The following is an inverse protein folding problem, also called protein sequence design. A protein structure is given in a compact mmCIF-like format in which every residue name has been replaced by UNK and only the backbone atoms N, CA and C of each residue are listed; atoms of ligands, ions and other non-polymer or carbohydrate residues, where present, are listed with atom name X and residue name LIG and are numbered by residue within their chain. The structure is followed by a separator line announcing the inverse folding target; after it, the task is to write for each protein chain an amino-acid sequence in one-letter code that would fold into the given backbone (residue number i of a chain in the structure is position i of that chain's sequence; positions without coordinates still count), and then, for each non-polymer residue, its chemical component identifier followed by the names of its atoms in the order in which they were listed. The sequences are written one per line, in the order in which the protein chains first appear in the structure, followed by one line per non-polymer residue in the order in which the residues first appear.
data_IF_283790149460
#
_entry.id   IF_283790149460
#
_cell.length_a   1.000
_cell.length_b   1.000
_cell.length_c   1.000
_cell.angle_alpha   90.00
_cell.angle_beta   90.00
_cell.angle_gamma   90.00
#
_symmetry.space_group_name_H-M   'P 1'
#
loop_
_entity.id
_entity.type
_entity.pdbx_description
1 polymer ?
#
# COMPACT_ATOMS: atom_id res chain seq x y z
N UNK A 1 18.47 2.10 19.25
CA UNK A 1 16.94 1.72 19.04
C UNK A 1 16.68 0.45 18.20
N UNK A 2 16.74 0.92 17.06
CA UNK A 2 16.15 -0.38 15.86
C UNK A 2 17.45 -1.28 15.84
N UNK A 3 18.43 -1.54 16.18
CA UNK A 3 19.46 -2.94 15.85
C UNK A 3 18.33 -3.75 17.51
N UNK A 4 18.07 -2.85 18.76
CA UNK A 4 17.69 -3.69 19.36
C UNK A 4 16.54 -4.44 19.22
N UNK A 5 15.57 -3.76 18.57
CA UNK A 5 13.88 -4.15 18.06
C UNK A 5 14.47 -5.00 16.68
N UNK A 6 15.31 -5.09 15.71
CA UNK A 6 15.73 -6.43 14.67
C UNK A 6 16.07 -7.28 15.47
N UNK A 7 17.29 -7.32 16.68
CA UNK A 7 17.68 -8.08 17.03
C UNK A 7 16.39 -8.90 18.40
N UNK A 8 15.39 -8.26 18.83
CA UNK A 8 14.24 -8.95 19.15
C UNK A 8 13.44 -9.74 18.37
N UNK A 9 13.45 -9.32 17.02
CA UNK A 9 12.61 -9.81 15.48
C UNK A 9 13.59 -10.83 15.12
N UNK A 10 14.63 -11.18 15.61
CA UNK A 10 14.95 -12.28 15.24
C UNK A 10 15.42 -13.41 16.30
N UNK A 11 15.31 -13.00 17.40
CA UNK A 11 15.15 -13.84 18.60
C UNK A 11 13.84 -14.77 18.89
N UNK A 12 12.57 -13.73 18.70
CA UNK A 12 11.58 -14.65 19.12
C UNK A 12 10.50 -14.34 17.41
N UNK A 13 11.26 -14.64 16.47
CA UNK A 13 11.30 -15.00 15.26
C UNK A 13 11.30 -15.73 14.37
N UNK A 14 11.32 -16.69 13.72
CA UNK A 14 11.82 -17.84 12.78
C UNK A 14 12.30 -16.37 11.41
N UNK A 15 12.96 -15.87 11.48
CA UNK A 15 13.37 -14.78 10.15
C UNK A 15 14.24 -15.58 8.99
N UNK A 16 13.81 -15.31 7.94
CA UNK A 16 15.02 -16.10 6.52
C UNK A 16 15.77 -15.09 6.60
N UNK A 17 16.84 -15.48 6.01
CA UNK A 17 17.84 -14.44 5.40
C UNK A 17 17.09 -13.62 4.29
N UNK A 18 16.62 -13.94 3.72
CA UNK A 18 15.71 -13.37 2.31
C UNK A 18 14.86 -12.12 2.58
N UNK A 19 14.49 -12.36 4.12
CA UNK A 19 13.24 -11.42 4.79
C UNK A 19 13.51 -9.84 4.55
N UNK A 20 12.60 -9.55 4.04
CA UNK A 20 12.35 -7.67 4.03
C UNK A 20 12.03 -7.14 5.02
N UNK A 21 13.29 -5.91 5.20
CA UNK A 21 13.50 -5.89 6.37
C UNK A 21 13.01 -3.95 5.69
N UNK A 22 12.19 -3.38 5.77
CA UNK A 22 11.56 -1.96 5.35
C UNK A 22 11.68 -1.07 6.96
N UNK A 23 12.24 0.52 6.33
CA UNK A 23 12.41 1.51 7.09
C UNK A 23 11.36 2.20 6.46
N UNK A 24 10.50 3.09 6.82
CA UNK A 24 10.16 4.67 6.33
C UNK A 24 10.91 5.73 6.80
N UNK A 25 10.99 6.49 6.60
CA UNK A 25 12.04 7.51 6.27
C UNK A 25 11.10 9.32 5.63
N UNK A 26 11.45 10.08 6.08
CA UNK A 26 11.23 11.43 5.44
C UNK A 26 12.45 12.40 4.97
N UNK A 27 12.50 12.78 4.26
CA UNK A 27 13.76 13.54 4.02
C UNK A 27 14.23 14.31 4.70
N UNK A 28 13.99 14.60 6.02
CA UNK A 28 14.98 15.07 6.48
C UNK A 28 16.60 15.34 7.12
N UNK A 29 16.97 16.38 7.12
CA UNK A 29 18.89 16.27 7.46
C UNK A 29 19.09 15.49 8.77
N UNK A 30 17.87 15.44 9.42
CA UNK A 30 18.41 14.12 10.48
C UNK A 30 18.28 12.95 10.44
N UNK A 31 16.96 12.53 9.82
CA UNK A 31 16.93 11.38 8.97
C UNK A 31 18.04 10.62 8.32
N UNK A 32 18.47 11.89 7.43
CA UNK A 32 19.48 11.24 6.22
C UNK A 32 21.02 10.90 7.25
N UNK A 33 21.01 11.13 7.82
CA UNK A 33 22.63 11.85 8.63
C UNK A 33 22.40 9.97 9.37
N UNK A 34 21.73 9.46 9.08
CA UNK A 34 21.47 8.19 10.38
C UNK A 34 21.10 6.63 9.10
N UNK A 35 21.26 6.96 7.70
CA UNK A 35 20.86 6.27 6.82
C UNK A 35 21.96 5.02 6.75
N UNK A 36 23.31 5.20 6.86
CA UNK A 36 24.30 4.18 6.84
C UNK A 36 24.28 2.99 8.27
N UNK A 37 23.54 3.69 9.46
CA UNK A 37 23.59 2.96 10.47
C UNK A 37 22.08 2.26 10.22
N UNK A 38 21.33 2.79 9.88
CA UNK A 38 20.06 1.85 9.25
C UNK A 38 20.54 0.58 8.32
N UNK A 39 21.21 1.03 7.54
CA UNK A 39 21.98 -0.18 6.76
C UNK A 39 22.74 -1.14 7.31
N UNK A 40 24.06 -0.90 8.30
CA UNK A 40 24.10 -1.51 8.77
C UNK A 40 23.26 -1.83 10.03
N UNK A 41 22.20 -1.92 10.60
CA UNK A 41 21.59 -2.61 11.42
C UNK A 41 20.51 -3.63 10.75
N UNK A 42 20.55 -4.17 9.63
CA UNK A 42 20.06 -4.86 8.85
C UNK A 42 18.85 -4.33 7.84
N UNK A 43 18.80 -3.00 8.13
CA UNK A 43 17.24 -2.53 7.05
C UNK A 43 17.90 -2.97 5.18
N UNK A 44 16.85 -3.45 4.66
CA UNK A 44 17.42 -3.92 3.25
C UNK A 44 16.72 -3.22 2.32
N UNK A 45 15.40 -2.36 2.45
CA UNK A 45 14.58 -1.29 1.89
C UNK A 45 14.08 0.05 2.97
N UNK A 46 14.23 0.77 1.94
CA UNK A 46 13.48 2.04 2.68
C UNK A 46 13.13 2.97 1.48
N UNK A 47 11.53 2.95 2.54
CA UNK A 47 10.51 4.13 1.76
C UNK A 47 10.64 4.81 1.78
N UNK A 48 10.67 6.53 0.63
CA UNK A 48 11.49 7.92 1.26
C UNK A 48 9.97 8.71 1.36
N UNK A 49 9.65 9.25 1.81
CA UNK A 49 8.38 9.88 2.06
C UNK A 49 8.40 11.68 1.49
N UNK A 50 9.04 11.51 -0.02
CA UNK A 50 9.27 12.83 -0.62
C UNK A 50 7.93 13.70 -1.06
N UNK A 51 6.95 13.03 -1.37
CA UNK A 51 5.42 13.42 -1.54
C UNK A 51 5.28 14.95 -3.05
N UNK A 52 6.72 15.61 -3.54
CA UNK A 52 7.01 16.64 -4.50
C UNK A 52 7.93 16.94 -4.01
N UNK A 53 8.45 17.39 -5.27
CA UNK A 53 9.39 18.07 -5.44
C UNK A 53 9.09 19.74 -6.19
N UNK A 54 8.13 20.14 -5.45
CA UNK A 54 7.77 21.58 -5.88
C UNK A 54 7.07 21.60 -4.26
N UNK A 55 7.95 22.70 -3.78
CA UNK A 55 7.69 24.02 -2.45
C UNK A 55 6.47 24.29 -2.45
N UNK A 56 5.62 25.00 -3.20
CA UNK A 56 4.36 25.28 -2.89
C UNK A 56 3.67 23.88 -2.89
N UNK A 57 3.81 22.89 -3.44
CA UNK A 57 3.03 21.73 -3.04
C UNK A 57 3.09 21.02 -1.84
N UNK A 58 4.58 21.25 -1.39
CA UNK A 58 4.96 20.20 -0.01
C UNK A 58 4.39 21.41 1.30
N UNK A 59 4.93 22.54 1.40
CA UNK A 59 3.82 23.68 1.63
C UNK A 59 2.34 23.41 2.02
N UNK A 60 1.84 22.84 0.93
CA UNK A 60 -0.28 22.81 0.91
C UNK A 60 -0.07 21.29 0.96
N UNK A 61 0.74 20.27 1.59
CA UNK A 61 0.78 19.21 1.65
C UNK A 61 1.15 19.11 3.74
N UNK A 62 1.76 20.11 3.87
CA UNK A 62 2.21 20.54 5.31
C UNK A 62 3.65 19.77 5.88
N UNK A 63 3.98 19.68 4.77
CA UNK A 63 6.01 19.03 5.09
C UNK A 63 6.56 19.90 5.22
N UNK A 64 7.46 19.72 6.20
CA UNK A 64 8.37 20.13 6.92
C UNK A 64 10.07 20.51 6.34
N UNK A 65 9.99 19.98 5.06
CA UNK A 65 11.40 19.86 4.27
C UNK A 65 10.96 20.24 2.86
N UNK A 66 11.91 20.60 1.76
CA UNK A 66 11.97 21.74 0.82
C UNK A 66 12.59 20.63 -0.53
N UNK A 67 11.83 21.13 -1.51
CA UNK A 67 11.93 20.36 -2.81
C UNK A 67 13.54 19.80 -2.90
N UNK A 68 14.35 20.44 -2.72
CA UNK A 68 15.75 20.70 -2.38
C UNK A 68 16.57 19.87 -1.32
N UNK A 69 15.80 19.58 -0.44
CA UNK A 69 16.52 18.45 0.81
C UNK A 69 15.70 17.08 -0.22
N UNK A 70 14.62 17.14 -0.46
CA UNK A 70 14.00 15.79 -0.63
C UNK A 70 15.05 15.35 -2.23
N UNK A 71 15.65 16.25 -3.27
CA UNK A 71 16.78 15.63 -4.11
C UNK A 71 17.61 15.34 -3.45
N UNK A 72 18.44 15.89 -2.64
CA UNK A 72 19.46 15.34 -1.63
C UNK A 72 19.24 14.17 -1.04
N UNK A 73 18.17 14.38 -0.37
CA UNK A 73 17.61 12.65 0.28
C UNK A 73 17.52 11.66 -0.66
N UNK A 74 16.75 11.81 -1.62
CA UNK A 74 16.97 10.69 -2.81
C UNK A 74 17.72 10.52 -3.30
N UNK A 75 18.75 11.13 -3.58
CA UNK A 75 20.36 10.78 -4.10
C UNK A 75 21.11 10.23 -2.92
N UNK A 76 21.56 10.73 -1.78
CA UNK A 76 21.79 10.10 -0.30
C UNK A 76 21.35 8.60 -0.56
N UNK A 77 19.60 8.10 -0.35
CA UNK A 77 18.85 6.91 0.03
C UNK A 77 19.23 6.01 -1.47
N UNK A 78 19.64 6.22 -2.49
CA UNK A 78 19.65 5.35 -3.24
C UNK A 78 21.00 4.99 -3.36
N UNK A 79 22.37 5.68 -3.28
CA UNK A 79 23.65 5.36 -2.92
C UNK A 79 23.44 4.78 -1.48
N UNK A 80 22.65 4.51 -0.70
CA UNK A 80 23.08 3.64 0.35
C UNK A 80 22.57 2.34 -0.24
N UNK A 81 21.28 2.56 -0.27
CA UNK A 81 20.07 1.15 -0.83
C UNK A 81 20.06 0.93 -1.57
N UNK A 82 19.95 -0.66 -1.83
CA UNK A 82 19.74 -1.07 -3.13
C UNK A 82 18.26 -1.08 -3.67
N UNK A 83 17.54 -1.32 -3.15
CA UNK A 83 15.70 -1.46 -2.70
C UNK A 83 15.02 -0.33 -2.16
N UNK A 84 15.13 1.11 -3.00
CA UNK A 84 14.55 2.41 -2.67
C UNK A 84 13.06 2.90 -3.25
N UNK A 85 12.20 2.83 -2.29
CA UNK A 85 10.64 3.59 -2.69
C UNK A 85 10.95 4.84 -2.55
N UNK A 86 10.54 5.72 -3.53
CA UNK A 86 10.16 7.56 -3.41
C UNK A 86 8.72 7.12 -3.70
N UNK A 87 7.90 7.80 -3.01
CA UNK A 87 6.30 8.12 -2.22
C UNK A 87 5.91 9.45 -3.06
N UNK A 88 4.94 9.75 -3.41
CA UNK A 88 4.60 10.89 -4.37
C UNK A 88 3.10 10.82 -4.13
N UNK A 89 3.10 12.20 -4.27
CA UNK A 89 1.31 12.14 -4.27
C UNK A 89 0.77 13.54 -4.90
N UNK A 90 0.01 13.01 -5.93
CA UNK A 90 -0.61 13.73 -7.33
C UNK A 90 -2.08 14.08 -7.10
N UNK A 91 -2.52 14.24 -8.40
CA UNK A 91 -4.13 14.85 -7.88
C UNK A 91 -4.21 16.11 -6.85
N UNK A 92 -3.18 17.11 -6.34
CA UNK A 92 -3.17 18.14 -5.90
C UNK A 92 -4.18 19.43 -6.52
N UNK A 93 -4.73 19.94 -5.75
CA UNK A 93 -5.41 20.85 -6.15
C UNK A 93 -4.05 22.07 -6.84
N UNK A 94 -4.60 22.69 -7.80
CA UNK A 94 -3.56 23.12 -9.04
C UNK A 94 -2.49 22.91 -9.15
N UNK A 95 -1.99 21.13 -9.53
CA UNK A 95 -1.39 20.37 -10.57
C UNK A 95 -2.36 20.56 -11.75
N UNK A 96 -1.90 20.82 -12.58
CA UNK A 96 -2.08 20.10 -13.90
C UNK A 96 -1.23 18.90 -14.77
N UNK A 97 -2.44 18.39 -15.41
CA UNK A 97 -1.63 16.82 -16.01
C UNK A 97 -0.54 17.16 -16.56
N UNK A 98 -0.05 18.35 -17.54
CA UNK A 98 1.31 18.50 -17.87
C UNK A 98 2.33 18.48 -16.70
N UNK A 99 1.83 19.42 -15.74
CA UNK A 99 3.09 19.52 -14.84
C UNK A 99 3.14 18.35 -14.11
N UNK A 100 2.12 17.35 -14.00
CA UNK A 100 2.49 16.02 -13.31
C UNK A 100 3.29 14.99 -14.63
N UNK A 101 2.97 15.14 -15.98
CA UNK A 101 3.61 14.46 -16.56
C UNK A 101 5.46 14.67 -16.43
N UNK A 102 5.55 15.94 -16.69
CA UNK A 102 6.77 16.32 -16.25
C UNK A 102 7.16 16.14 -14.94
N UNK A 103 7.07 16.11 -13.95
CA UNK A 103 6.89 15.45 -12.26
C UNK A 103 7.67 13.57 -12.99
N UNK A 104 6.40 13.05 -13.15
CA UNK A 104 7.15 11.39 -13.62
C UNK A 104 8.25 11.51 -14.52
N UNK A 105 8.12 12.17 -15.70
CA UNK A 105 9.16 12.22 -16.39
C UNK A 105 10.79 12.13 -15.73
N UNK A 106 10.56 12.98 -14.89
CA UNK A 106 11.86 13.72 -14.09
C UNK A 106 12.00 12.59 -12.60
N UNK A 107 10.79 12.04 -12.22
CA UNK A 107 11.06 11.05 -10.99
C UNK A 107 11.63 9.92 -11.61
N UNK A 108 10.75 9.43 -12.80
CA UNK A 108 11.64 8.15 -13.04
C UNK A 108 12.87 7.86 -13.75
N UNK A 109 13.80 8.98 -13.68
CA UNK A 109 14.97 9.35 -13.58
C UNK A 109 16.17 9.59 -12.45
N UNK A 110 15.49 9.65 -10.97
CA UNK A 110 16.03 9.73 -10.01
C UNK A 110 16.72 8.75 -9.33
N UNK A 111 17.23 7.29 -10.07
CA UNK A 111 18.36 6.20 -9.83
C UNK A 111 17.36 4.89 -9.09
N UNK A 112 16.16 5.67 -8.51
CA UNK A 112 15.22 4.06 -7.93
C UNK A 112 14.55 3.01 -8.58
N UNK A 113 14.29 2.10 -8.22
CA UNK A 113 13.74 0.80 -9.42
C UNK A 113 12.13 0.91 -8.86
N UNK A 114 11.62 1.09 -7.69
CA UNK A 114 10.34 1.61 -6.99
C UNK A 114 9.67 2.57 -6.87
N UNK A 115 8.52 3.02 -7.25
CA UNK A 115 8.06 4.42 -6.46
C UNK A 115 6.25 3.97 -6.56
N UNK A 116 5.98 4.49 -5.24
CA UNK A 116 4.53 4.85 -4.91
C UNK A 116 4.19 5.56 -5.14
N UNK A 117 3.00 6.24 -6.30
CA UNK A 117 2.43 6.95 -6.34
C UNK A 117 1.24 7.25 -6.05
N UNK A 118 0.66 7.92 -5.00
CA UNK A 118 -0.63 8.18 -4.73
C UNK A 118 -1.49 9.26 -4.73
N UNK A 119 -2.63 8.99 -5.47
CA UNK A 119 -3.51 9.93 -5.92
C UNK A 119 -4.11 11.02 -3.99
N UNK A 120 -3.95 11.95 -4.42
CA UNK A 120 -4.69 12.89 -2.93
C UNK A 120 -6.24 11.91 -2.80
N UNK A 121 -5.84 11.57 -1.33
CA UNK A 121 -7.47 11.15 -0.78
C UNK A 121 -7.46 11.97 0.79
N UNK A 122 -8.61 12.21 0.42
CA UNK A 122 -9.21 13.22 1.59
C UNK A 122 -9.87 12.64 3.05
N UNK A 123 -9.04 12.50 3.91
CA UNK A 123 -9.53 11.58 5.34
C UNK A 123 -10.18 12.74 6.12
N UNK A 124 -11.00 12.41 6.68
CA UNK A 124 -12.04 12.69 7.61
C UNK A 124 -11.64 13.16 8.78
N UNK A 125 -11.66 14.53 9.53
CA UNK A 125 -10.66 14.81 10.64
C UNK A 125 -9.26 15.51 10.34
N UNK A 126 -8.45 15.50 9.17
CA UNK A 126 -7.76 16.62 8.24
C UNK A 126 -8.48 17.34 8.02
N UNK A 127 -6.78 18.70 8.86
CA UNK A 127 -7.01 19.78 7.91
C UNK A 127 -6.91 19.87 6.43
N UNK A 128 -7.28 19.36 5.17
CA UNK A 128 -7.32 19.57 4.42
C UNK A 128 -9.21 19.03 4.00
N UNK A 129 -9.47 18.07 4.74
CA UNK A 129 -10.80 17.64 4.82
C UNK A 129 -11.96 18.83 5.64
N UNK A 130 -11.05 19.95 6.64
CA UNK A 130 -12.09 21.11 6.87
C UNK A 130 -12.16 22.21 5.84
N UNK A 131 -10.65 22.22 5.36
CA UNK A 131 -10.48 23.20 4.09
C UNK A 131 -11.59 22.82 2.75
N UNK A 132 -11.61 22.39 2.64
CA UNK A 132 -12.56 21.11 1.16
C UNK A 132 -14.69 21.70 2.18
N UNK A 133 -14.80 21.02 3.25
CA UNK A 133 -16.13 21.14 3.89
C UNK A 133 -16.23 22.42 4.29
N UNK A 134 -15.15 23.27 4.77
CA UNK A 134 -14.97 25.11 4.08
C UNK A 134 -15.61 26.05 3.35
N UNK A 135 -15.30 24.77 2.20
CA UNK A 135 -15.41 25.62 0.47
C UNK A 135 -13.76 26.31 0.28
N UNK A 136 -13.03 26.50 1.21
CA UNK A 136 -11.87 27.43 0.84
C UNK A 136 -10.64 26.68 -0.11
N UNK A 137 -11.03 25.35 -0.20
CA UNK A 137 -10.35 24.66 -1.28
C UNK A 137 -11.06 23.62 -1.78
N UNK A 138 -10.69 23.76 -3.39
CA UNK A 138 -11.73 22.65 -4.32
C UNK A 138 -10.88 21.56 -4.95
N UNK A 139 -11.08 19.99 -4.50
CA UNK A 139 -10.89 19.29 -5.17
C UNK A 139 -10.99 19.10 -6.66
N UNK A 140 -10.29 18.21 -7.50
CA UNK A 140 -10.38 17.39 -8.76
C UNK A 140 -11.88 17.06 -8.64
N UNK A 141 -11.98 16.67 -9.70
CA UNK A 141 -13.95 16.20 -9.76
C UNK A 141 -13.37 14.73 -10.24
N UNK A 142 -14.11 13.83 -10.38
CA UNK A 142 -13.73 12.38 -10.45
C UNK A 142 -13.21 12.16 -12.02
N UNK A 143 -13.57 12.78 -12.77
CA UNK A 143 -13.41 12.87 -14.30
C UNK A 143 -11.78 13.17 -14.34
N UNK A 144 -11.44 14.01 -13.95
CA UNK A 144 -9.87 15.19 -13.64
C UNK A 144 -9.54 13.80 -12.76
N UNK A 145 -9.34 13.26 -11.88
CA UNK A 145 -8.56 12.30 -11.11
C UNK A 145 -8.56 11.16 -12.08
N UNK A 146 -9.67 10.66 -12.86
CA UNK A 146 -9.30 9.38 -14.09
C UNK A 146 -8.12 9.94 -14.92
N UNK A 147 -8.27 11.17 -15.21
CA UNK A 147 -7.25 11.54 -16.01
C UNK A 147 -6.07 11.57 -15.60
N UNK A 148 -5.58 11.87 -14.22
CA UNK A 148 -4.85 11.98 -13.77
C UNK A 148 -4.17 10.21 -13.56
N UNK A 149 -4.72 9.59 -12.84
CA UNK A 149 -4.52 8.06 -13.12
C UNK A 149 -4.35 7.64 -14.55
N UNK A 150 -4.89 7.90 -15.14
CA UNK A 150 -4.35 6.94 -16.39
C UNK A 150 -3.05 7.87 -17.21
N UNK A 151 -3.26 9.19 -16.92
CA UNK A 151 -1.86 10.01 -17.50
C UNK A 151 -0.71 8.81 -16.71
N UNK A 152 -0.94 9.03 -15.22
CA UNK A 152 0.29 8.34 -14.37
C UNK A 152 0.74 6.97 -15.03
N UNK A 153 -0.13 5.86 -14.77
CA UNK A 153 0.08 4.73 -15.78
C UNK A 153 0.33 4.37 -16.91
N UNK A 154 0.06 5.42 -18.21
CA UNK A 154 0.83 5.34 -19.51
C UNK A 154 2.25 6.01 -19.56
N UNK A 155 1.73 6.86 -18.94
CA UNK A 155 3.68 7.82 -19.06
C UNK A 155 4.84 6.56 -17.86
N UNK A 156 4.15 6.02 -16.50
CA UNK A 156 5.22 4.92 -16.32
C UNK A 156 5.48 3.91 -17.15
N UNK A 157 4.21 3.46 -17.81
CA UNK A 157 4.66 2.60 -18.43
C UNK A 157 5.55 2.82 -19.37
N UNK A 158 5.35 3.63 -20.35
CA UNK A 158 6.86 4.15 -21.29
C UNK A 158 7.83 4.23 -20.67
N UNK A 159 8.32 4.99 -19.46
CA UNK A 159 9.36 5.01 -18.92
C UNK A 159 9.74 3.43 -17.96
N UNK A 160 9.14 2.46 -18.61
CA UNK A 160 9.46 0.69 -18.33
C UNK A 160 9.17 0.81 -16.96
N UNK A 161 8.14 0.82 -16.29
CA UNK A 161 7.57 0.74 -14.90
C UNK A 161 6.49 0.06 -15.16
N UNK A 162 5.98 -0.93 -14.49
CA UNK A 162 5.15 -2.15 -14.29
C UNK A 162 4.38 -1.83 -13.29
N UNK A 163 3.16 -1.52 -12.99
CA UNK A 163 1.90 -0.91 -11.78
C UNK A 163 2.03 -2.40 -11.22
N UNK A 164 1.84 -2.93 -10.26
CA UNK A 164 1.91 -4.29 -9.68
C UNK A 164 0.58 -3.98 -8.55
N UNK A 165 0.29 -2.89 -7.75
CA UNK A 165 -0.87 -2.52 -6.90
C UNK A 165 -1.23 -1.39 -7.79
N UNK A 166 -2.79 -0.67 -6.87
CA UNK A 166 -3.09 0.67 -6.88
C UNK A 166 -1.76 1.55 -6.91
N UNK A 167 -1.06 1.57 -6.26
CA UNK A 167 -0.13 2.72 -6.38
C UNK A 167 1.47 2.65 -6.49
N UNK A 168 1.22 1.15 -6.21
CA UNK A 168 3.12 1.24 -6.83
C UNK A 168 3.42 0.59 -7.63
N UNK A 169 4.92 0.65 -8.59
CA UNK A 169 5.08 0.41 -9.69
C UNK A 169 6.64 0.50 -9.33
N UNK A 170 7.11 -0.95 -9.97
CA UNK A 170 8.41 -1.27 -10.52
C UNK A 170 9.06 -1.28 -11.28
N UNK A 171 10.16 -1.01 -12.01
CA UNK A 171 10.91 -1.55 -12.85
C UNK A 171 10.76 -2.70 -13.67
N UNK A 172 10.38 -2.76 -14.56
CA UNK A 172 10.18 -3.54 -15.73
C UNK A 172 10.99 -5.31 -15.41
N UNK A 173 12.33 -4.54 -15.19
CA UNK A 173 13.46 -5.08 -15.29
C UNK A 173 14.06 -5.97 -14.01
N UNK A 174 13.44 -4.97 -12.89
CA UNK A 174 13.78 -5.38 -11.59
C UNK A 174 12.14 -5.65 -10.82
N UNK A 175 11.36 -6.61 -11.20
CA UNK A 175 10.05 -7.35 -10.39
C UNK A 175 10.51 -7.60 -8.94
N UNK A 176 11.88 -8.27 -8.61
CA UNK A 176 12.46 -8.49 -7.52
C UNK A 176 12.52 -7.53 -6.43
N UNK A 177 12.19 -6.51 -6.79
CA UNK A 177 12.13 -5.18 -5.61
C UNK A 177 10.75 -4.47 -5.11
N UNK A 178 9.74 -5.63 -5.90
CA UNK A 178 8.42 -5.33 -5.45
C UNK A 178 8.21 -5.00 -3.87
N UNK A 179 7.43 -4.28 -3.08
CA UNK A 179 7.54 -3.92 -1.30
C UNK A 179 6.33 -5.50 -1.00
N UNK A 180 7.40 -6.37 -0.41
CA UNK A 180 6.85 -7.78 0.08
C UNK A 180 6.04 -6.96 1.38
N UNK A 181 6.12 -6.08 1.96
CA UNK A 181 5.42 -5.73 2.95
C UNK A 181 3.87 -5.20 2.75
N UNK A 182 4.05 -4.00 1.69
CA UNK A 182 2.89 -4.17 1.14
C UNK A 182 1.48 -5.15 0.51
N UNK A 183 2.41 -6.25 -0.05
CA UNK A 183 1.81 -7.30 -0.71
C UNK A 183 1.59 -8.68 0.01
N UNK A 184 2.22 -8.55 1.40
CA UNK A 184 1.86 -9.55 2.56
C UNK A 184 0.17 -9.11 3.32
N UNK A 185 -0.39 -7.59 2.94
CA UNK A 185 -1.54 -7.30 3.45
C UNK A 185 -2.56 -7.61 2.31
N UNK A 186 -2.22 -7.60 0.76
CA UNK A 186 -3.01 -7.50 -0.33
C UNK A 186 -3.58 -8.50 -0.16
N UNK A 187 -2.26 -9.58 0.17
CA UNK A 187 -2.79 -11.28 -0.27
C UNK A 187 -2.96 -12.08 1.22
N UNK A 188 -3.12 -11.24 2.11
CA UNK A 188 -4.77 -11.74 3.34
C UNK A 188 -3.51 -12.68 4.55
N UNK A 189 -2.27 -12.20 3.89
CA UNK A 189 -1.22 -12.97 5.48
C UNK A 189 -1.21 -12.71 6.31
N UNK A 190 -1.09 -12.88 7.48
CA UNK A 190 -1.07 -12.56 9.13
C UNK A 190 0.59 -11.85 9.34
N UNK A 191 -0.07 -10.93 10.22
CA UNK A 191 0.91 -9.90 10.55
C UNK A 191 0.64 -9.60 12.33
N UNK A 192 2.04 -9.41 13.00
CA UNK A 192 2.18 -8.89 14.33
C UNK A 192 1.83 -7.47 14.28
N UNK A 193 0.94 -6.92 15.06
CA UNK A 193 1.27 -5.61 14.89
C UNK A 193 1.77 -5.24 16.59
N UNK A 194 2.99 -4.48 16.60
CA UNK A 194 3.65 -3.96 17.80
C UNK A 194 3.74 -2.69 18.28
N UNK A 195 3.98 -1.78 19.13
CA UNK A 195 3.86 -0.53 19.35
C UNK A 195 2.57 0.06 19.70
N UNK A 196 2.36 1.57 19.90
CA UNK A 196 1.38 2.39 20.11
C UNK A 196 0.70 2.19 19.09
N UNK A 197 -1.20 2.09 18.90
CA UNK A 197 -1.82 2.12 17.77
C UNK A 197 -1.74 1.30 17.04
N UNK A 198 -0.49 -0.11 16.91
CA UNK A 198 -0.50 -0.70 15.68
C UNK A 198 -1.59 -1.93 15.88
N UNK A 199 -2.02 -2.40 14.59
CA UNK A 199 -3.06 -3.21 14.03
C UNK A 199 -1.92 -4.61 13.88
N UNK A 200 -2.74 -5.36 13.97
CA UNK A 200 -2.70 -7.05 13.94
C UNK A 200 -3.37 -7.82 12.76
N UNK A 201 -3.13 -8.94 12.30
CA UNK A 201 -3.47 -9.79 11.87
C UNK A 201 -3.11 -11.49 12.32
N UNK A 202 -3.94 -12.30 12.89
CA UNK A 202 -3.20 -13.52 13.53
C UNK A 202 -4.33 -14.61 13.75
N UNK A 203 -3.67 -15.94 12.96
CA UNK A 203 -4.10 -17.04 13.37
C UNK A 203 -3.98 -17.48 14.66
N UNK A 204 -5.19 -18.04 15.60
CA UNK A 204 -4.89 -18.25 16.89
C UNK A 204 -4.91 -20.17 16.15
N UNK A 205 -3.78 -20.99 17.06
CA UNK A 205 -3.90 -22.35 16.99
C UNK A 205 -5.03 -23.16 17.56
N UNK A 206 -5.40 -22.28 19.03
CA UNK A 206 -6.16 -22.76 19.71
C UNK A 206 -7.67 -22.70 19.36
N UNK A 207 -8.26 -21.64 18.92
CA UNK A 207 -9.66 -21.66 18.86
C UNK A 207 -9.82 -21.70 17.46
N UNK A 208 -8.96 -22.43 16.44
CA UNK A 208 -8.73 -22.54 15.09
C UNK A 208 -9.60 -21.30 13.94
N UNK A 209 -9.40 -19.97 14.62
CA UNK A 209 -9.12 -18.73 14.25
C UNK A 209 -8.63 -17.81 14.03
N UNK A 210 -8.57 -16.29 12.84
CA UNK A 210 -7.78 -15.52 12.55
C UNK A 210 -8.20 -14.03 13.82
N UNK A 211 -8.06 -13.25 14.09
CA UNK A 211 -8.18 -12.36 14.96
C UNK A 211 -7.63 -11.22 14.47
N UNK A 212 -8.37 -9.86 14.61
CA UNK A 212 -7.98 -8.23 14.48
C UNK A 212 -7.50 -8.40 16.03
N UNK A 213 -5.87 -7.76 15.86
CA UNK A 213 -5.64 -7.37 17.25
C UNK A 213 -5.51 -6.02 17.35
N UNK A 214 -5.55 -5.34 18.41
CA UNK A 214 -5.75 -3.43 18.25
C UNK A 214 -4.38 -3.35 19.50
N UNK A 215 -3.85 -2.76 19.54
CA UNK A 215 -3.06 -2.00 20.64
C UNK A 215 -3.55 -0.60 20.74
N UNK A 216 -2.90 -0.43 22.62
CA UNK A 216 -3.53 0.88 22.85
C UNK A 216 -2.50 1.94 21.49
N UNK A 217 -3.46 2.85 21.78
CA UNK A 217 -3.21 4.21 20.98
C UNK A 217 -1.91 5.17 21.88
N UNK A 218 -2.26 5.23 23.03
CA UNK A 218 -1.43 6.42 23.83
C UNK A 218 0.09 5.77 23.77
N UNK A 219 1.24 5.89 23.74
CA UNK A 219 2.12 5.44 24.54
C UNK A 219 2.68 5.26 25.48
N UNK A 220 2.19 6.26 26.55
CA UNK A 220 2.75 5.66 28.04
C UNK A 220 1.60 4.47 28.27
N UNK A 221 0.49 4.32 28.62
CA UNK A 221 -0.49 3.75 28.66
C UNK A 221 -0.46 2.25 27.46
N UNK A 222 0.18 1.91 26.65
CA UNK A 222 1.04 1.31 26.26
C UNK A 222 2.28 0.46 26.71
N UNK A 223 3.11 1.06 27.29
CA UNK A 223 4.23 1.21 27.83
C UNK A 223 3.67 0.23 29.38
N UNK A 224 3.35 1.34 29.92
CA UNK A 224 2.53 0.55 31.26
C UNK A 224 1.64 -0.41 31.30
N UNK A 225 0.83 -0.88 30.34
CA UNK A 225 0.38 -2.27 30.14
C UNK A 225 0.97 -3.22 29.82
N UNK A 226 2.56 -3.13 28.70
CA UNK A 226 3.66 -4.03 28.46
C UNK A 226 4.31 -4.52 30.02
N UNK A 227 4.52 -3.65 30.50
CA UNK A 227 5.45 -3.83 31.54
C UNK A 227 4.63 -4.34 32.94
N UNK A 228 2.75 -4.10 33.13
CA UNK A 228 1.87 -4.73 34.26
C UNK A 228 1.87 -6.46 33.83
N UNK A 229 1.50 -6.54 32.50
CA UNK A 229 0.51 -7.73 31.81
C UNK A 229 1.81 -8.96 30.98
N UNK A 230 2.48 -7.58 30.60
CA UNK A 230 3.59 -8.32 29.12
C UNK A 230 2.88 -8.31 28.10
N UNK A 231 1.64 -7.14 27.86
CA UNK A 231 1.39 -7.11 26.38
C UNK A 231 0.45 -5.83 26.51
N UNK A 232 0.64 -4.44 25.41
CA UNK A 232 0.21 -3.73 25.14
C UNK A 232 -1.07 -3.85 24.06
N UNK A 233 -1.84 -4.91 24.38
CA UNK A 233 -3.29 -5.53 23.40
C UNK A 233 -4.43 -4.55 24.29
N UNK A 234 -5.00 -4.03 23.07
CA UNK A 234 -6.25 -2.95 23.58
C UNK A 234 -7.95 -3.93 23.28
N UNK A 235 -7.36 -4.47 22.04
CA UNK A 235 -8.85 -5.72 22.13
C UNK A 235 -8.41 -6.59 20.78
N UNK A 236 -9.29 -7.73 21.00
CA UNK A 236 -8.69 -9.12 20.08
C UNK A 236 -10.14 -9.12 19.67
N UNK A 237 -10.16 -9.67 18.33
CA UNK A 237 -11.98 -9.81 17.61
C UNK A 237 -11.57 -10.37 16.58
N UNK A 238 -12.51 -11.84 17.28
CA UNK A 238 -12.13 -13.16 15.98
C UNK A 238 -12.79 -12.44 14.36
N UNK A 239 -12.33 -12.66 13.78
CA UNK A 239 -12.48 -12.42 12.27
C UNK A 239 -13.43 -13.80 11.62
N UNK A 240 -15.14 -13.30 10.89
CA UNK A 240 -15.69 -14.21 10.89
C UNK A 240 -15.04 -14.61 9.30
N UNK A 241 -15.10 -16.09 8.72
CA UNK A 241 -14.81 -16.59 7.60
C UNK A 241 -14.93 -15.70 6.48
N UNK A 242 -16.61 -15.65 6.37
CA UNK A 242 -16.86 -14.58 5.24
C UNK A 242 -16.65 -13.39 5.34
N UNK A 243 -16.41 -12.43 6.27
CA UNK A 243 -15.47 -10.64 6.19
C UNK A 243 -14.63 -11.35 6.08
N UNK A 244 -13.07 -12.12 6.04
CA UNK A 244 -11.97 -12.11 5.56
C UNK A 244 -12.04 -12.42 4.06
N UNK A 245 -13.19 -13.32 3.77
CA UNK A 245 -12.77 -13.57 1.98
C UNK A 245 -13.33 -12.26 1.26
N UNK A 246 -14.27 -11.78 2.06
CA UNK A 246 -14.39 -10.64 1.57
C UNK A 246 -13.58 -9.37 1.21
N UNK A 247 -12.45 -9.10 2.37
CA UNK A 247 -11.81 -8.52 2.64
C UNK A 247 -10.50 -9.07 1.17
N UNK A 248 -10.62 -10.69 0.96
CA UNK A 248 -9.63 -10.77 0.26
C UNK A 248 -9.78 -10.19 -1.18
N UNK A 249 -10.95 -10.17 -1.25
CA UNK A 249 -11.68 -10.07 -3.11
C UNK A 249 -11.50 -8.52 -3.21
N UNK A 250 -11.85 -7.70 -2.22
CA UNK A 250 -11.00 -5.94 -2.05
C UNK A 250 -9.89 -5.90 -2.20
N UNK A 251 -9.56 -6.62 -1.49
CA UNK A 251 -7.76 -6.19 -1.70
C UNK A 251 -6.89 -7.10 -2.85
N UNK A 252 -7.71 -8.07 -3.33
CA UNK A 252 -7.45 -8.20 -4.81
C UNK A 252 -7.61 -7.39 -5.45
N UNK A 253 -8.35 -6.79 -6.01
CA UNK A 253 -9.05 -5.92 -7.07
C UNK A 253 -8.09 -4.89 -7.16
N UNK A 254 -7.41 -4.28 -5.88
CA UNK A 254 -6.68 -3.56 -6.17
C UNK A 254 -4.91 -3.96 -6.46
N UNK A 255 -4.88 -4.95 -6.71
CA UNK A 255 -3.89 -5.51 -7.79
C UNK A 255 -3.81 -5.95 -9.34
N UNK A 256 -3.11 -5.89 -10.08
CA UNK A 256 -2.90 -6.43 -11.06
C UNK A 256 -3.06 -7.46 -11.29
N UNK A 257 -2.55 -8.30 -10.37
CA UNK A 257 -2.52 -9.99 -10.28
C UNK A 257 -3.93 -10.49 -9.72
N UNK A 258 -5.28 -9.78 -9.82
CA UNK A 258 -6.15 -9.87 -8.79
C UNK A 258 -6.44 -10.77 -7.46
N UNK A 259 -7.33 -11.49 -7.18
CA UNK A 259 -7.46 -12.64 -6.46
C UNK A 259 -7.56 -14.12 -6.92
N UNK A 260 -6.79 -14.84 -7.00
CA UNK A 260 -6.92 -16.21 -7.47
C UNK A 260 -7.70 -17.41 -6.77
N UNK A 261 -8.29 -18.41 -7.26
CA UNK A 261 -8.53 -19.18 -6.22
C UNK A 261 -7.99 -19.80 -5.59
N UNK A 262 -6.75 -20.28 -5.86
CA UNK A 262 -5.67 -20.67 -4.90
C UNK A 262 -5.78 -19.91 -3.99
N UNK A 263 -5.59 -18.68 -3.72
CA UNK A 263 -5.70 -18.25 -2.58
C UNK A 263 -6.68 -18.64 -1.81
N UNK A 264 -7.92 -18.88 -1.91
CA UNK A 264 -8.96 -18.85 -0.80
C UNK A 264 -8.56 -20.78 -0.36
N UNK A 265 -7.98 -21.01 -1.15
CA UNK A 265 -7.84 -23.05 -0.08
C UNK A 265 -6.58 -22.44 0.95
N UNK A 266 -5.49 -21.56 1.40
CA UNK A 266 -5.43 -21.00 2.28
C UNK A 266 -6.46 -20.51 3.04
N UNK A 267 -7.34 -20.54 3.66
CA UNK A 267 -8.06 -19.73 4.37
C UNK A 267 -9.67 -20.48 4.50
N UNK A 268 -9.60 -21.72 4.21
CA UNK A 268 -11.00 -22.64 4.42
C UNK A 268 -10.82 -23.32 2.99
N UNK A 269 -10.76 -23.24 2.08
CA UNK A 269 -11.33 -24.10 0.87
C UNK A 269 -12.57 -24.56 -0.10
N UNK A 270 -13.45 -24.10 1.22
CA UNK A 270 -14.87 -24.42 1.20
C UNK A 270 -15.30 -24.10 0.27
N UNK A 271 -15.17 -22.50 0.03
CA UNK A 271 -15.94 -21.53 -0.42
C UNK A 271 -14.52 -21.19 -1.86
N UNK A 272 -15.47 -21.17 -2.82
CA UNK A 272 -14.94 -20.67 -4.16
C UNK A 272 -15.45 -19.49 -4.86
N UNK A 273 -14.54 -19.19 -5.87
CA UNK A 273 -14.92 -17.94 -6.69
C UNK A 273 -16.35 -17.34 -6.85
N UNK A 274 -16.72 -18.68 -7.89
CA UNK A 274 -18.27 -18.94 -8.19
C UNK A 274 -19.27 -18.60 -7.50
N UNK A 275 -18.84 -18.97 -6.25
CA UNK A 275 -20.21 -19.35 -4.89
C UNK A 275 -19.91 -18.02 -4.26
N UNK A 276 -18.85 -17.07 -4.27
CA UNK A 276 -19.03 -15.83 -3.72
C UNK A 276 -19.73 -14.81 -5.02
N UNK A 277 -19.25 -15.15 -5.99
CA UNK A 277 -19.79 -14.15 -6.76
C UNK A 277 -20.96 -14.75 -7.68
N UNK A 278 -22.18 -15.49 -6.92
CA UNK A 278 -23.40 -15.93 -7.55
C UNK A 278 -24.49 -15.01 -7.13
N UNK A 279 -24.16 -14.20 -6.78
CA UNK A 279 -25.14 -13.16 -6.31
C UNK A 279 -25.01 -12.12 -7.34
N UNK A 280 -24.09 -11.71 -7.50
CA UNK A 280 -23.01 -10.77 -8.54
C UNK A 280 -22.50 -10.90 -9.85
N UNK A 281 -23.28 -12.01 -10.43
CA UNK A 281 -22.78 -12.37 -12.18
C UNK A 281 -23.45 -11.68 -13.08
N UNK A 282 -24.59 -10.50 -12.71
CA UNK A 282 -24.86 -9.46 -13.64
C UNK A 282 -23.82 -8.38 -13.08
N UNK A 283 -23.09 -7.65 -11.95
CA UNK A 283 -22.75 -6.76 -12.22
C UNK A 283 -21.32 -7.20 -12.35
N UNK A 284 -20.23 -8.49 -12.15
CA UNK A 284 -19.35 -9.13 -12.87
C UNK A 284 -19.09 -9.47 -14.63
N UNK A 285 -20.57 -9.52 -15.14
CA UNK A 285 -20.78 -9.27 -16.94
C UNK A 285 -20.64 -7.94 -16.67
N UNK A 286 -21.13 -7.08 -16.46
CA UNK A 286 -21.01 -5.45 -16.80
C UNK A 286 -19.82 -5.18 -16.43
N UNK A 287 -18.79 -5.38 -15.44
CA UNK A 287 -17.26 -5.30 -14.95
C UNK A 287 -16.88 -5.58 -16.29
N UNK A 288 -16.99 -7.05 -16.66
CA UNK A 288 -15.87 -7.83 -17.63
C UNK A 288 -16.27 -7.01 -19.00
N UNK A 289 -17.66 -7.01 -19.23
CA UNK A 289 -17.90 -7.02 -21.09
C UNK A 289 -18.38 -5.53 -21.41
N UNK A 290 -18.65 -4.67 -20.24
CA UNK A 290 -19.43 -3.38 -20.56
C UNK A 290 -17.96 -2.54 -20.47
N UNK A 291 -17.82 -2.74 -19.43
CA UNK A 291 -16.63 -1.32 -18.80
C UNK A 291 -15.31 -2.20 -18.62
N UNK A 292 -14.91 -2.88 -19.32
CA UNK A 292 -13.54 -3.50 -18.99
C UNK A 292 -12.62 -3.16 -17.93
N UNK A 293 -13.15 -3.29 -17.12
CA UNK A 293 -12.85 -3.35 -15.81
C UNK A 293 -12.40 -4.35 -15.05
N UNK A 294 -12.52 -5.27 -15.47
CA UNK A 294 -11.77 -6.53 -14.79
C UNK A 294 -12.07 -8.07 -15.57
N UNK A 295 -11.26 -9.13 -15.95
CA UNK A 295 -10.92 -10.47 -16.33
C UNK A 295 -11.39 -10.95 -15.61
N UNK A 296 -12.35 -12.40 -16.10
CA UNK A 296 -12.47 -13.07 -15.35
C UNK A 296 -12.13 -14.82 -16.02
N UNK A 297 -11.14 -15.41 -15.21
CA UNK A 297 -10.12 -16.10 -15.90
C UNK A 297 -10.87 -17.29 -15.23
N UNK A 298 -11.59 -18.53 -16.17
CA UNK A 298 -11.86 -19.57 -16.16
C UNK A 298 -10.77 -20.99 -16.05
N UNK A 299 -11.12 -21.86 -15.16
CA UNK A 299 -10.44 -23.30 -15.78
C UNK A 299 -10.71 -23.49 -16.55
N UNK A 300 -10.12 -25.17 -16.74
CA UNK A 300 -11.46 -26.03 -17.74
C UNK A 300 -12.53 -26.62 -17.88
N UNK A 301 -12.76 -26.21 -16.43
CA UNK A 301 -13.98 -27.38 -15.96
C UNK A 301 -15.01 -25.93 -16.37
N UNK A 302 -14.62 -24.47 -16.67
CA UNK A 302 -15.75 -23.60 -16.48
C UNK A 302 -15.85 -22.50 -15.18
N UNK A 303 -14.73 -23.30 -14.04
CA UNK A 303 -15.08 -22.32 -12.84
C UNK A 303 -14.20 -21.35 -12.70
N UNK A 304 -14.93 -20.51 -12.47
CA UNK A 304 -13.73 -19.17 -12.02
C UNK A 304 -12.21 -19.60 -11.12
N UNK A 305 -11.08 -19.44 -11.83
CA UNK A 305 -9.96 -19.58 -11.09
C UNK A 305 -9.42 -18.21 -10.92
N UNK A 306 -9.86 -17.10 -11.27
CA UNK A 306 -8.87 -15.54 -11.11
C UNK A 306 -9.76 -14.46 -11.70
N UNK A 307 -9.87 -13.91 -10.97
CA UNK A 307 -10.63 -12.69 -11.11
C UNK A 307 -9.61 -11.48 -11.16
N UNK A 308 -9.06 -10.58 -11.86
CA UNK A 308 -8.11 -8.98 -12.13
C UNK A 308 -8.53 -8.33 -12.46
N UNK A 309 -8.33 -7.21 -12.24
CA UNK A 309 -8.63 -5.96 -12.84
C UNK A 309 -7.61 -5.55 -14.11
N UNK A 310 -8.00 -4.63 -15.23
CA UNK A 310 -7.26 -4.49 -16.12
C UNK A 310 -6.37 -2.90 -15.63
N UNK A 311 -5.96 -2.61 -16.50
CA UNK A 311 -5.01 -0.92 -16.26
C UNK A 311 -6.15 -0.06 -16.34
N UNK A 312 -7.30 0.09 -16.71
CA UNK A 312 -8.71 0.98 -16.69
C UNK A 312 -9.16 0.55 -15.35
N UNK A 313 -9.50 -0.50 -15.15
CA UNK A 313 -10.33 -1.09 -14.19
C UNK A 313 -9.32 -0.56 -12.52
N UNK A 314 -8.54 -0.70 -12.75
CA UNK A 314 -7.20 -0.37 -11.18
C UNK A 314 -7.51 1.02 -10.82
N UNK A 315 -8.28 1.89 -11.56
CA UNK A 315 -8.35 3.08 -11.08
C UNK A 315 -9.91 3.42 -10.24
N UNK A 316 -10.76 2.04 -10.17
CA UNK A 316 -11.77 2.04 -10.00
C UNK A 316 -12.05 0.87 -8.83
N UNK A 317 -10.63 0.27 -8.36
CA UNK A 317 -10.94 -0.49 -7.12
C UNK A 317 -11.38 -0.41 -6.39
N UNK A 318 -11.61 0.38 -5.73
CA UNK A 318 -12.38 1.05 -4.42
C UNK A 318 -13.81 0.49 -4.52
N UNK A 319 -14.79 1.20 -5.79
CA UNK A 319 -15.98 1.13 -6.51
C UNK A 319 -16.17 -0.51 -6.34
N UNK A 320 -15.22 -1.10 -7.25
CA UNK A 320 -15.91 -2.46 -7.59
C UNK A 320 -15.89 -3.54 -5.91
N UNK A 321 -14.94 -2.32 -5.29
CA UNK A 321 -14.97 -3.71 -4.54
C UNK A 321 -16.11 -3.43 -3.24
N UNK A 322 -16.78 -2.44 -3.12
CA UNK A 322 -18.35 -1.94 -2.60
C UNK A 322 -19.42 -2.40 -3.72
N UNK A 323 -19.54 -2.53 -4.82
CA UNK A 323 -20.21 -2.83 -5.47
C UNK A 323 -20.59 -4.77 -5.21
N UNK A 324 -19.22 -5.22 -5.04
CA UNK A 324 -18.95 -6.88 -5.26
C UNK A 324 -19.57 -7.57 -3.58
N UNK A 325 -18.89 -6.25 -2.42
CA UNK A 325 -20.11 -6.43 -0.95
C UNK A 325 -21.03 -6.29 -0.56
#
# INVERSE_FOLDING_TARGET
MVFKILEAAKTYGNLSNNTEITLEANPTSVEMKKLELFKQAGINRLSLGVQSLNDTTLDFLGRDHSAKESELAIATSVATFDNVSLDFIYGIPGQTLESWKQDLCHISQLGTAHLSLYQLTVERGTPLYRHIHNKSITMLDDDNQADFFEMTQNVMKEQQFDQYEVSSFVRSKNQNLRGIHNQSYWTGNDYIGVGPGAHGRSWSNASQRRFRTFRILEPNQWMDQCESIGHGARRCVPIAHKEMLNELIMLGLRRKDGISAQILDRFGGEVTLDSMMQNKLAILSRMEHELEWIVVNRNMNGRISNIRTTQKGLAFGDMMARELM
#
